data_IF_033406996217
#
_entry.id   IF_033406996217
#
_cell.length_a   1.000
_cell.length_b   1.000
_cell.length_c   1.000
_cell.angle_alpha   90.00
_cell.angle_beta   90.00
_cell.angle_gamma   90.00
#
_symmetry.space_group_name_H-M   'P 1'
#
loop_
_entity.id
_entity.type
_entity.pdbx_description
1 polymer ?
#
# COMPACT_ATOMS: atom_id res chain seq x y z
N UNK A 1 -3.03 0.54 -20.22
CA UNK A 1 -3.56 2.29 -20.03
C UNK A 1 -2.85 2.11 -18.30
N UNK A 2 -2.30 3.16 -18.33
CA UNK A 2 -1.76 3.24 -16.97
C UNK A 2 -3.13 4.55 -17.14
N UNK A 3 -3.44 3.93 -15.65
CA UNK A 3 -4.76 4.57 -14.74
C UNK A 3 -3.88 5.48 -13.72
N UNK A 4 -4.13 6.92 -14.11
CA UNK A 4 -3.71 7.75 -13.12
C UNK A 4 -4.97 8.45 -12.30
N UNK A 5 -4.81 8.22 -11.31
CA UNK A 5 -5.73 9.35 -10.16
C UNK A 5 -6.26 10.35 -10.57
N UNK A 6 -4.97 11.04 -11.04
CA UNK A 6 -5.32 12.39 -11.36
C UNK A 6 -5.40 13.64 -9.94
N UNK A 7 -6.20 14.56 -10.88
CA UNK A 7 -6.66 15.83 -9.54
C UNK A 7 -8.06 15.64 -9.89
N UNK A 8 -8.57 15.44 -8.19
CA UNK A 8 -9.85 15.62 -7.93
C UNK A 8 -10.89 17.06 -7.37
N UNK A 9 -11.53 17.63 -7.35
CA UNK A 9 -12.54 18.22 -6.56
C UNK A 9 -12.95 17.87 -5.52
N UNK A 10 -12.77 18.36 -4.08
CA UNK A 10 -14.07 17.80 -2.97
C UNK A 10 -14.04 18.68 -2.08
N UNK A 11 -15.55 19.57 -2.13
CA UNK A 11 -16.29 20.27 -1.10
C UNK A 11 -15.73 21.65 -1.80
N UNK A 12 -15.24 21.65 -3.11
CA UNK A 12 -14.62 23.59 -3.76
C UNK A 12 -13.27 23.23 -3.63
N UNK A 13 -12.49 22.19 -3.01
CA UNK A 13 -11.12 22.34 -2.44
C UNK A 13 -10.60 20.76 -3.64
N UNK A 14 -9.66 21.42 -4.36
CA UNK A 14 -8.76 20.33 -5.90
C UNK A 14 -7.52 19.51 -4.47
N UNK A 15 -7.91 18.53 -4.94
CA UNK A 15 -6.85 17.34 -4.20
C UNK A 15 -6.02 16.40 -5.76
N UNK A 16 -4.61 16.76 -5.15
CA UNK A 16 -3.95 15.86 -6.45
C UNK A 16 -3.34 14.66 -5.55
N UNK A 17 -3.72 13.51 -6.50
CA UNK A 17 -3.59 11.89 -6.58
C UNK A 17 -3.16 11.63 -7.09
N UNK A 18 -1.93 12.42 -8.09
CA UNK A 18 -1.14 11.58 -8.65
C UNK A 18 -0.06 10.67 -7.70
N UNK A 19 0.31 11.17 -6.54
CA UNK A 19 0.90 10.18 -5.58
C UNK A 19 0.51 9.05 -5.27
N UNK A 20 -0.58 8.44 -5.71
CA UNK A 20 -1.44 6.85 -5.75
C UNK A 20 -1.54 6.52 -7.25
N UNK A 21 -0.86 7.03 -8.05
CA UNK A 21 0.06 6.34 -9.42
C UNK A 21 0.33 5.27 -9.36
N UNK A 22 0.44 4.49 -9.68
CA UNK A 22 1.56 3.02 -9.75
C UNK A 22 2.81 3.41 -10.29
N UNK A 23 3.91 3.02 -9.48
CA UNK A 23 5.02 3.37 -9.82
C UNK A 23 5.84 2.03 -9.97
N UNK A 24 7.16 2.20 -10.02
CA UNK A 24 7.72 0.85 -10.22
C UNK A 24 9.05 1.30 -9.26
N UNK A 25 9.79 -0.10 -8.83
CA UNK A 25 10.61 0.19 -7.89
C UNK A 25 11.54 -1.13 -8.15
N UNK A 26 12.88 -1.28 -7.68
CA UNK A 26 13.53 -2.60 -7.72
C UNK A 26 14.10 -2.79 -6.15
N UNK A 27 14.09 -4.04 -6.05
CA UNK A 27 14.31 -5.16 -4.78
C UNK A 27 15.21 -5.50 -5.31
N UNK A 28 16.30 -5.81 -3.88
CA UNK A 28 17.11 -6.60 -3.96
C UNK A 28 17.65 -6.94 -2.79
N UNK A 29 17.46 -8.18 -2.49
CA UNK A 29 18.08 -8.88 -0.87
C UNK A 29 19.48 -8.64 -0.83
N UNK A 30 19.86 -8.92 0.33
CA UNK A 30 21.29 -8.01 1.04
C UNK A 30 21.84 -9.50 1.15
N UNK A 31 21.71 -10.78 0.38
CA UNK A 31 22.90 -11.76 0.40
C UNK A 31 23.76 -11.21 -0.79
N UNK A 32 25.08 -11.66 -0.90
CA UNK A 32 25.76 -11.44 -2.00
C UNK A 32 25.04 -12.24 -3.73
N UNK A 33 25.38 -11.77 -4.61
CA UNK A 33 24.92 -12.93 -6.11
C UNK A 33 23.14 -12.90 -5.97
N UNK A 34 22.41 -12.07 -5.38
CA UNK A 34 20.59 -12.37 -5.00
C UNK A 34 20.57 -11.68 -6.41
N UNK A 35 19.28 -12.14 -6.88
CA UNK A 35 18.84 -11.16 -8.20
C UNK A 35 17.79 -10.13 -7.60
N UNK A 36 18.11 -9.08 -8.52
CA UNK A 36 17.18 -8.10 -8.28
C UNK A 36 15.71 -7.84 -9.22
N UNK A 37 14.34 -7.56 -8.48
CA UNK A 37 13.39 -7.91 -9.02
C UNK A 37 12.70 -6.77 -9.27
N UNK A 38 12.46 -6.54 -10.63
CA UNK A 38 11.04 -5.05 -10.89
C UNK A 38 9.82 -5.68 -10.20
N UNK A 39 9.65 -4.45 -9.55
CA UNK A 39 8.14 -4.34 -8.56
C UNK A 39 7.60 -3.71 -9.06
N UNK A 40 6.07 -3.50 -9.11
CA UNK A 40 4.88 -2.76 -9.64
C UNK A 40 4.39 -2.83 -8.36
N UNK A 41 4.00 -1.04 -8.13
CA UNK A 41 3.41 -0.50 -6.99
C UNK A 41 2.16 -0.37 -7.36
N UNK A 42 0.78 -1.01 -6.85
CA UNK A 42 -0.23 -0.30 -7.22
C UNK A 42 -1.18 0.38 -5.82
N UNK A 43 -2.43 0.88 -5.66
CA UNK A 43 -2.56 1.28 -4.61
C UNK A 43 -4.53 1.19 -4.97
N UNK A 44 -4.91 0.86 -4.09
CA UNK A 44 -6.92 0.95 -4.35
C UNK A 44 -7.03 2.33 -3.72
N UNK A 45 -8.42 1.87 -2.94
CA UNK A 45 -8.66 3.66 -2.81
C UNK A 45 -8.60 4.04 -1.65
N UNK A 46 -7.41 4.63 -0.96
CA UNK A 46 -6.84 4.23 0.34
C UNK A 46 -7.13 5.65 0.77
N UNK A 47 -7.95 7.13 0.00
CA UNK A 47 -8.47 8.04 1.13
C UNK A 47 -10.08 8.10 0.50
N UNK A 48 -10.47 7.14 0.43
CA UNK A 48 -11.75 6.75 0.59
C UNK A 48 -12.42 5.89 1.22
N UNK A 49 -12.79 6.23 2.37
CA UNK A 49 -12.22 5.44 3.76
C UNK A 49 -13.64 4.79 4.86
N UNK A 50 -14.34 5.68 4.54
CA UNK A 50 -16.29 5.27 5.59
C UNK A 50 -17.21 5.00 4.03
N UNK A 51 -18.37 4.37 4.29
CA UNK A 51 -19.36 4.54 3.51
C UNK A 51 -19.90 5.91 3.23
N UNK A 52 -20.14 6.22 1.93
CA UNK A 52 -20.73 7.52 1.35
C UNK A 52 -22.59 7.16 1.93
N UNK A 53 -22.53 8.52 3.03
CA UNK A 53 -24.17 8.43 3.31
C UNK A 53 -24.62 9.80 2.71
N UNK A 54 -25.87 9.90 2.46
CA UNK A 54 -26.46 10.84 1.54
C UNK A 54 -26.64 12.06 2.40
N UNK A 55 -25.72 12.92 3.69
CA UNK A 55 -25.70 13.74 4.72
C UNK A 55 -24.23 14.25 3.94
N UNK A 56 -23.58 13.46 2.92
CA UNK A 56 -21.93 13.49 2.87
C UNK A 56 -21.98 14.53 1.43
N UNK A 57 -21.01 15.51 1.19
CA UNK A 57 -21.40 16.01 -0.30
C UNK A 57 -21.27 15.05 -1.48
N UNK A 58 -22.06 15.02 -2.73
CA UNK A 58 -22.19 14.45 -3.63
C UNK A 58 -20.54 14.37 -4.54
N UNK A 59 -20.37 14.95 -4.16
CA UNK A 59 -18.25 15.25 -5.11
C UNK A 59 -17.76 14.13 -4.06
N UNK A 60 -17.93 14.21 -2.87
CA UNK A 60 -16.85 13.03 -1.90
C UNK A 60 -16.81 11.46 -2.09
N UNK A 61 -18.36 11.45 -2.78
CA UNK A 61 -18.54 9.75 -3.54
C UNK A 61 -17.20 9.26 -4.43
N UNK A 62 -16.97 8.21 -4.30
CA UNK A 62 -16.13 7.46 -4.90
C UNK A 62 -16.64 5.98 -4.94
N UNK A 63 -16.65 5.46 -6.28
CA UNK A 63 -17.64 3.92 -6.15
C UNK A 63 -16.24 2.83 -6.47
N UNK A 64 -15.78 2.09 -5.60
CA UNK A 64 -15.01 0.81 -5.45
C UNK A 64 -15.90 -0.39 -5.61
N UNK A 65 -16.34 -0.77 -6.72
CA UNK A 65 -17.42 -2.23 -7.30
C UNK A 65 -18.29 -1.46 -6.79
N UNK A 66 -19.11 -2.49 -5.98
CA UNK A 66 -20.62 -2.15 -5.51
C UNK A 66 -20.90 -1.09 -4.57
N UNK A 67 -19.77 -0.70 -3.56
CA UNK A 67 -19.19 0.13 -2.55
C UNK A 67 -19.00 1.50 -2.77
N UNK A 68 -20.43 2.69 -1.92
CA UNK A 68 -19.71 3.95 -2.15
C UNK A 68 -18.70 4.17 -0.86
N UNK A 69 -17.81 4.73 -1.20
CA UNK A 69 -16.57 4.97 -0.15
C UNK A 69 -16.68 6.84 -0.03
N UNK A 70 -16.41 7.90 1.07
CA UNK A 70 -16.37 8.70 1.13
C UNK A 70 -15.08 8.92 0.73
N UNK A 71 -14.41 10.31 0.46
CA UNK A 71 -13.08 11.04 0.65
C UNK A 71 -12.55 11.64 2.11
N UNK A 72 -11.30 10.73 2.31
CA UNK A 72 -10.48 11.62 4.24
C UNK A 72 -10.02 12.44 3.61
N UNK A 73 -10.02 13.56 3.72
CA UNK A 73 -9.04 14.60 3.90
C UNK A 73 -7.66 14.49 4.88
N UNK A 74 -8.14 13.90 5.51
CA UNK A 74 -6.67 13.15 6.81
C UNK A 74 -5.91 12.18 6.26
N UNK A 75 -6.96 11.11 5.62
CA UNK A 75 -6.40 9.87 5.02
C UNK A 75 -5.61 10.56 3.72
N UNK A 76 -6.08 11.28 2.78
CA UNK A 76 -5.07 12.27 1.81
C UNK A 76 -3.87 12.72 2.20
N UNK A 77 -4.09 13.40 3.16
CA UNK A 77 -2.49 13.95 3.67
C UNK A 77 -1.93 13.05 4.45
N UNK A 78 -1.78 11.82 4.93
CA UNK A 78 -1.39 10.80 5.45
C UNK A 78 -0.45 10.26 4.11
N UNK A 79 -1.37 9.77 3.21
CA UNK A 79 -1.04 9.38 2.14
C UNK A 79 -0.02 9.71 1.20
N UNK A 80 0.59 10.98 1.35
CA UNK A 80 1.51 11.62 0.25
C UNK A 80 2.56 10.99 0.79
N UNK A 81 2.70 10.41 1.91
CA UNK A 81 3.88 9.84 2.60
C UNK A 81 4.64 7.81 1.97
N UNK A 82 3.28 7.64 0.91
CA UNK A 82 3.11 6.25 0.80
C UNK A 82 3.90 5.66 0.31
N UNK A 83 4.31 6.39 -1.41
CA UNK A 83 5.80 6.22 -1.82
C UNK A 83 6.94 5.78 -1.57
N UNK A 84 7.37 6.94 -0.63
CA UNK A 84 8.49 6.90 0.16
C UNK A 84 8.57 5.70 1.30
N UNK A 85 7.49 5.61 1.55
CA UNK A 85 7.62 4.64 3.07
C UNK A 85 7.78 3.25 2.34
N UNK A 86 7.50 3.00 1.31
CA UNK A 86 7.27 1.55 0.30
C UNK A 86 8.46 1.55 0.32
N UNK A 87 9.39 2.37 -0.65
CA UNK A 87 10.44 2.55 -1.25
C UNK A 87 11.75 2.16 0.05
N UNK A 88 11.09 2.60 1.71
CA UNK A 88 12.29 2.61 2.17
C UNK A 88 12.25 0.90 3.40
N UNK A 89 10.79 0.61 3.35
CA UNK A 89 10.73 -0.60 3.60
C UNK A 89 10.98 -1.89 2.98
N UNK A 90 11.67 -1.63 1.53
CA UNK A 90 12.08 -2.29 0.54
C UNK A 90 13.31 -3.46 1.28
N UNK A 91 14.16 -2.29 2.10
CA UNK A 91 15.28 -2.86 2.68
C UNK A 91 15.39 -3.35 4.14
N UNK A 92 13.78 -3.15 4.47
CA UNK A 92 13.45 -3.96 5.88
C UNK A 92 13.39 -5.29 5.88
N UNK A 93 12.08 -5.00 7.06
CA UNK A 93 11.44 -6.23 7.53
C UNK A 93 9.85 -5.86 7.32
N UNK A 94 8.78 -6.88 6.85
CA UNK A 94 7.70 -6.41 7.17
C UNK A 94 6.86 -8.03 7.99
N UNK A 95 5.59 -7.42 8.53
CA UNK A 95 5.03 -8.31 9.41
C UNK A 95 3.94 -9.02 8.60
N UNK A 96 3.06 -10.27 9.41
CA UNK A 96 2.60 -11.11 8.58
C UNK A 96 1.01 -10.24 9.65
N UNK A 97 -0.22 -10.66 8.60
CA UNK A 97 -1.00 -10.14 9.25
C UNK A 97 -2.19 -10.83 8.57
N UNK A 98 -3.43 -10.99 9.36
CA UNK A 98 -5.05 -11.29 9.43
C UNK A 98 -5.74 -11.20 8.27
N UNK A 99 -5.47 -9.83 8.07
CA UNK A 99 -6.81 -8.92 7.23
C UNK A 99 -6.38 -9.33 5.59
N UNK A 100 -5.03 -8.85 5.77
CA UNK A 100 -4.15 -8.86 4.28
C UNK A 100 -2.61 -10.08 4.39
N UNK A 101 -1.87 -10.67 3.90
CA UNK A 101 -0.40 -11.34 4.38
C UNK A 101 0.06 -10.63 4.89
N UNK A 102 -0.24 -8.98 4.71
CA UNK A 102 1.06 -8.17 4.84
C UNK A 102 1.00 -7.04 5.24
N UNK A 103 1.84 -6.29 6.52
CA UNK A 103 1.48 -4.92 6.67
C UNK A 103 3.24 -4.74 7.18
N UNK A 104 3.34 -3.06 6.34
CA UNK A 104 4.24 -2.31 7.15
C UNK A 104 4.20 -1.54 7.59
N UNK A 105 4.73 -1.46 9.19
CA UNK A 105 4.56 -0.42 10.18
C UNK A 105 5.55 0.60 10.20
N UNK A 106 4.70 1.86 9.38
CA UNK A 106 5.47 2.95 9.27
C UNK A 106 5.32 3.96 10.40
N UNK A 107 6.45 4.90 10.21
CA UNK A 107 6.49 6.31 11.00
C UNK A 107 6.41 7.34 10.56
N UNK A 108 5.15 8.52 10.18
CA UNK A 108 5.21 9.76 9.87
C UNK A 108 5.22 10.73 10.69
N UNK A 109 5.35 12.04 10.31
CA UNK A 109 5.77 12.99 11.03
C UNK A 109 4.43 13.52 12.02
N UNK A 110 4.10 13.87 12.84
CA UNK A 110 2.76 13.93 13.77
C UNK A 110 2.18 12.99 14.17
N UNK A 111 2.03 11.91 13.57
CA UNK A 111 1.23 10.64 13.83
C UNK A 111 1.82 10.50 15.40
N UNK A 112 1.09 9.91 16.18
CA UNK A 112 1.41 8.66 17.26
C UNK A 112 1.46 7.35 17.40
N UNK A 113 2.65 6.32 17.32
CA UNK A 113 2.06 5.25 16.95
C UNK A 113 2.59 4.76 15.59
N UNK A 114 2.17 3.92 14.57
CA UNK A 114 2.18 3.28 13.56
C UNK A 114 1.46 3.39 12.61
N UNK A 115 1.68 4.16 11.45
CA UNK A 115 0.90 4.37 10.14
C UNK A 115 1.14 2.82 9.49
N UNK A 116 -0.04 2.09 9.32
CA UNK A 116 0.10 0.28 8.46
C UNK A 116 -0.17 0.41 7.68
N UNK A 117 0.56 0.25 6.80
CA UNK A 117 0.50 0.20 4.98
C UNK A 117 0.16 -1.56 4.88
N UNK A 118 -0.99 -1.72 4.48
CA UNK A 118 -1.58 -3.59 4.30
C UNK A 118 -1.13 -3.69 3.04
N UNK A 119 -0.64 -4.75 2.26
CA UNK A 119 -0.72 -4.86 0.93
C UNK A 119 -0.22 -6.36 0.73
N UNK A 120 -0.84 -6.69 -0.63
CA UNK A 120 -0.74 -8.16 -0.73
C UNK A 120 0.23 -8.20 -2.20
N UNK A 121 0.77 -9.18 -2.22
CA UNK A 121 2.40 -9.49 -2.87
C UNK A 121 1.66 -10.85 -4.09
N UNK A 122 1.68 -10.35 -5.73
CA UNK A 122 1.06 -10.93 -6.09
C UNK A 122 2.07 -11.31 -7.33
N UNK A 123 2.64 -12.61 -7.63
CA UNK A 123 3.35 -13.09 -8.95
C UNK A 123 2.83 -12.23 -10.57
N UNK A 124 3.61 -11.23 -10.97
CA UNK A 124 3.76 -10.79 -12.39
C UNK A 124 3.13 -11.38 -13.69
N UNK A 125 2.35 -10.71 -14.61
CA UNK A 125 2.61 -11.95 -15.55
C UNK A 125 2.79 -11.15 -16.73
N UNK A 126 3.25 -10.00 -16.64
CA UNK A 126 3.84 -9.27 -17.44
C UNK A 126 5.28 -9.30 -17.66
N UNK A 127 5.68 -9.70 -18.97
CA UNK A 127 7.17 -9.49 -19.14
C UNK A 127 7.91 -8.38 -18.79
N UNK A 128 9.20 -8.60 -18.00
CA UNK A 128 10.21 -7.61 -17.05
C UNK A 128 9.43 -6.90 -15.72
N UNK A 129 8.16 -7.50 -15.29
CA UNK A 129 7.81 -7.59 -13.51
C UNK A 129 7.61 -9.13 -13.36
N UNK A 130 8.03 -8.81 -12.13
CA UNK A 130 8.26 -9.61 -11.30
C UNK A 130 7.17 -10.27 -10.03
N UNK A 131 6.56 -8.65 -9.91
CA UNK A 131 6.23 -8.64 -8.68
C UNK A 131 4.97 -7.53 -8.67
N UNK A 132 4.10 -7.65 -8.78
CA UNK A 132 2.84 -6.83 -8.21
C UNK A 132 2.55 -6.77 -6.53
N UNK A 133 3.19 -5.47 -6.21
CA UNK A 133 2.97 -4.69 -4.77
C UNK A 133 1.75 -4.21 -4.53
N UNK A 134 0.05 -4.89 -4.54
CA UNK A 134 -1.23 -4.41 -3.99
C UNK A 134 -1.15 -4.07 -3.00
N UNK A 135 -1.17 -2.56 -2.60
CA UNK A 135 -1.22 -1.91 -1.72
C UNK A 135 -2.75 -1.79 -1.39
N UNK A 136 -3.55 -2.49 -0.80
CA UNK A 136 -4.85 -2.66 0.03
C UNK A 136 -5.88 -1.62 0.66
N UNK A 137 -4.70 -1.44 1.99
CA UNK A 137 -5.30 0.11 2.60
C UNK A 137 -3.94 0.63 3.36
N UNK A 138 -3.88 2.35 4.06
CA UNK A 138 -3.05 2.83 4.63
C UNK A 138 -3.79 3.57 5.51
N UNK A 139 -3.49 3.43 6.47
CA UNK A 139 -3.81 4.44 7.65
C UNK A 139 -3.17 4.12 8.82
N UNK A 140 -3.32 5.52 9.84
CA UNK A 140 -2.94 5.28 11.47
C UNK A 140 -3.76 4.53 12.44
N UNK A 141 -2.71 3.43 12.57
CA UNK A 141 -3.49 2.17 13.18
C UNK A 141 -2.07 2.32 14.73
N UNK A 142 -2.32 3.37 15.60
CA UNK A 142 -1.62 3.40 16.88
C UNK A 142 -1.55 1.70 17.85
N UNK A 143 -2.82 1.11 17.52
CA UNK A 143 -3.45 -0.23 18.31
C UNK A 143 -2.65 -1.24 17.01
N UNK A 144 -1.65 -1.41 16.63
CA UNK A 144 -0.73 -2.46 15.46
C UNK A 144 -0.10 -3.08 16.35
N UNK A 145 -0.41 -4.58 16.27
CA UNK A 145 0.39 -5.50 16.95
C UNK A 145 1.76 -5.67 16.55
N UNK A 146 2.37 -4.76 17.45
CA UNK A 146 3.88 -5.42 16.90
C UNK A 146 4.39 -6.01 17.28
N UNK A 147 4.38 -7.08 17.71
CA UNK A 147 4.87 -8.14 18.17
C UNK A 147 4.25 -9.33 17.05
N UNK A 148 3.86 -9.10 15.87
CA UNK A 148 3.23 -9.72 15.03
C UNK A 148 4.79 -10.48 14.32
N UNK A 149 4.54 -11.52 13.82
CA UNK A 149 6.19 -12.36 13.37
C UNK A 149 6.41 -11.45 11.75
N UNK A 150 7.55 -11.34 11.45
CA UNK A 150 8.10 -10.54 10.74
C UNK A 150 8.57 -11.47 9.47
N UNK A 151 9.11 -10.90 8.27
CA UNK A 151 9.96 -11.23 7.06
C UNK A 151 11.00 -10.25 6.84
N UNK A 152 11.96 -10.25 6.06
CA UNK A 152 12.32 -9.24 5.06
C UNK A 152 11.28 -9.14 3.77
N UNK A 153 11.00 -7.86 3.32
CA UNK A 153 9.96 -7.66 2.28
C UNK A 153 10.62 -8.16 1.28
N UNK A 154 12.11 -8.10 0.91
CA UNK A 154 12.80 -9.24 -0.22
C UNK A 154 12.55 -10.50 -0.32
N UNK A 155 12.42 -11.47 0.95
CA UNK A 155 11.84 -12.70 0.64
C UNK A 155 10.56 -12.16 0.71
N UNK A 156 9.69 -12.22 0.62
CA UNK A 156 8.44 -11.69 0.32
C UNK A 156 8.57 -11.67 -1.17
N UNK A 157 9.16 -10.43 -1.82
CA UNK A 157 9.41 -10.41 -3.28
C UNK A 157 9.78 -11.58 -3.84
N UNK A 158 11.09 -12.15 -3.29
CA UNK A 158 11.45 -13.53 -4.11
C UNK A 158 10.88 -14.69 -4.15
N UNK A 159 10.01 -14.94 -2.86
CA UNK A 159 9.24 -16.34 -3.16
C UNK A 159 7.73 -16.02 -3.64
N UNK A 160 7.23 -14.41 -3.77
CA UNK A 160 6.53 -14.66 -4.82
C UNK A 160 6.43 -14.44 -6.39
N UNK A 161 7.83 -13.91 -6.30
CA UNK A 161 8.04 -14.38 -7.96
C UNK A 161 8.34 -15.40 -8.33
N UNK A 162 9.13 -16.53 -7.26
CA UNK A 162 9.47 -17.83 -8.01
C UNK A 162 8.03 -18.77 -7.65
N UNK A 163 6.86 -17.97 -7.07
CA UNK A 163 5.56 -19.10 -7.11
C UNK A 163 5.43 -19.64 -5.28
N UNK A 164 6.53 -19.42 -4.82
CA UNK A 164 6.83 -20.29 -3.05
C UNK A 164 5.70 -19.92 -2.31
N UNK A 165 5.13 -20.77 -1.43
CA UNK A 165 4.40 -20.13 -0.30
C UNK A 165 5.46 -19.47 0.53
N UNK A 166 4.85 -18.53 1.32
CA UNK A 166 5.63 -18.17 2.46
C UNK A 166 4.84 -18.66 3.93
N UNK A 167 5.62 -18.92 4.77
CA UNK A 167 4.70 -19.77 5.51
C UNK A 167 4.73 -18.90 7.24
N UNK A 168 4.06 -18.74 7.80
CA UNK A 168 3.33 -17.97 8.98
C UNK A 168 4.31 -18.86 9.89
N UNK A 169 5.48 -18.24 10.49
CA UNK A 169 6.11 -19.31 11.58
C UNK A 169 4.71 -19.00 13.24
N UNK A 170 4.82 -20.47 13.38
CA UNK A 170 4.00 -20.66 14.32
C UNK A 170 4.67 -19.77 15.93
#
# INVERSE_FOLDING_TARGET
MIVSWGKRTFGGVEYDLCHLDPFTMQVTPKAPGSPTYNVRVTFTCHTFTREWCDTDAPDHKHQEGSEARAFCPIRYGHSQHLEQLIRNASVGKVRFNNQTPWVIPATIPGLDGPYAIYFNAIKARTPGLHVIVDVRSAHHKPTLNMRLPQVTFATVIGNTAAGKPIKRPK
#
